data_IF_793206838957
#
_entry.id   IF_793206838957
#
_cell.length_a   1.000
_cell.length_b   1.000
_cell.length_c   1.000
_cell.angle_alpha   90.00
_cell.angle_beta   90.00
_cell.angle_gamma   90.00
#
_symmetry.space_group_name_H-M   'P 1'
#
loop_
_entity.id
_entity.type
_entity.pdbx_description
1 polymer ?
#
# COMPACT_ATOMS: atom_id res chain seq x y z
N UNK A 1 -14.80 -19.53 -5.49
CA UNK A 1 -13.73 -18.51 -4.78
C UNK A 1 -14.19 -17.40 -5.19
N UNK A 2 -14.83 -17.03 -6.15
CA UNK A 2 -14.69 -15.57 -6.51
C UNK A 2 -16.51 -14.85 -5.91
N UNK A 3 -17.18 -15.90 -6.05
CA UNK A 3 -19.12 -15.79 -5.04
C UNK A 3 -18.64 -15.56 -4.09
N UNK A 4 -17.57 -16.00 -3.25
CA UNK A 4 -17.25 -16.28 -1.87
C UNK A 4 -16.47 -14.93 -1.60
N UNK A 5 -15.35 -14.36 -2.20
CA UNK A 5 -14.76 -12.90 -1.95
C UNK A 5 -16.03 -11.87 -2.58
N UNK A 6 -16.98 -12.62 -3.44
CA UNK A 6 -17.82 -10.78 -3.67
C UNK A 6 -18.80 -10.87 -2.29
N UNK A 7 -19.12 -11.92 -1.87
CA UNK A 7 -19.95 -11.85 -0.36
C UNK A 7 -19.16 -11.67 0.72
N UNK A 8 -18.04 -11.37 0.51
CA UNK A 8 -16.96 -10.74 1.76
C UNK A 8 -17.08 -9.34 1.67
N UNK A 9 -16.43 -8.55 0.80
CA UNK A 9 -16.56 -7.29 0.01
C UNK A 9 -17.76 -7.17 0.02
N UNK A 10 -18.88 -7.18 -0.15
CA UNK A 10 -20.53 -6.74 -0.07
C UNK A 10 -20.84 -6.67 0.97
N UNK A 11 -20.92 -7.59 2.20
CA UNK A 11 -21.15 -7.65 3.40
C UNK A 11 -20.28 -6.71 4.28
N UNK A 12 -19.14 -6.65 3.90
CA UNK A 12 -18.39 -5.85 4.85
C UNK A 12 -17.81 -4.45 3.94
N UNK A 13 -18.50 -4.05 3.01
CA UNK A 13 -18.31 -2.97 2.67
C UNK A 13 -18.04 -1.56 3.27
N UNK A 14 -18.92 -1.48 4.53
CA UNK A 14 -19.47 -0.35 5.38
C UNK A 14 -18.52 -0.10 6.06
N UNK A 15 -16.97 -1.68 6.66
CA UNK A 15 -16.52 -1.67 6.85
C UNK A 15 -14.61 -1.23 5.69
N UNK A 16 -14.67 -1.73 4.84
CA UNK A 16 -13.86 -1.46 4.28
C UNK A 16 -13.77 -0.38 3.17
N UNK A 17 -15.04 0.41 3.40
CA UNK A 17 -15.05 1.97 2.50
C UNK A 17 -14.97 2.79 3.88
N UNK A 18 -14.68 2.83 5.03
CA UNK A 18 -14.33 3.60 6.15
C UNK A 18 -13.07 4.19 6.41
N UNK A 19 -12.75 5.22 6.47
CA UNK A 19 -11.66 6.24 6.15
C UNK A 19 -11.41 7.11 7.52
N UNK A 20 -10.27 5.74 8.35
CA UNK A 20 -9.88 5.77 9.02
C UNK A 20 -8.87 7.47 9.70
N UNK A 21 -8.88 8.35 8.56
CA UNK A 21 -8.51 9.72 8.77
C UNK A 21 -10.07 10.78 9.57
N UNK A 22 -11.23 10.46 8.92
CA UNK A 22 -12.78 10.75 9.84
C UNK A 22 -12.95 9.67 10.45
N UNK A 23 -12.29 9.25 11.56
CA UNK A 23 -13.05 8.11 12.67
C UNK A 23 -14.12 8.75 13.28
N UNK A 24 -13.69 10.01 14.28
CA UNK A 24 -14.94 10.14 15.05
C UNK A 24 -15.76 11.58 13.82
N UNK A 25 -15.09 12.27 12.90
CA UNK A 25 -16.42 12.99 12.06
C UNK A 25 -17.34 12.15 11.39
N UNK A 26 -16.93 10.67 11.17
CA UNK A 26 -17.62 9.93 10.92
C UNK A 26 -18.59 9.24 11.77
N UNK A 27 -18.14 9.14 12.94
CA UNK A 27 -18.81 7.82 13.62
C UNK A 27 -17.98 6.71 14.04
N UNK A 28 -17.31 6.49 13.38
CA UNK A 28 -16.58 5.20 12.54
C UNK A 28 -17.08 3.41 14.00
N UNK A 29 -16.78 4.83 14.89
CA UNK A 29 -17.02 3.32 16.28
C UNK A 29 -18.40 3.02 16.21
N UNK A 30 -19.56 3.91 15.66
CA UNK A 30 -20.81 3.56 15.92
C UNK A 30 -21.39 2.95 15.08
N UNK A 31 -20.82 2.74 13.75
CA UNK A 31 -21.47 1.79 13.21
C UNK A 31 -20.69 0.40 13.20
N UNK A 32 -19.72 -0.42 14.39
CA UNK A 32 -19.50 -1.24 14.38
C UNK A 32 -20.63 -2.16 15.21
N UNK A 33 -21.26 -2.94 15.69
CA UNK A 33 -21.95 -4.07 15.80
C UNK A 33 -21.53 -3.44 17.61
N UNK A 34 -22.93 -3.69 18.02
CA UNK A 34 -23.07 -3.44 19.80
C UNK A 34 -21.62 -4.19 20.42
N UNK A 35 -22.09 -5.62 20.10
CA UNK A 35 -21.09 -6.92 20.62
C UNK A 35 -19.97 -6.80 20.74
N UNK A 36 -19.75 -5.97 19.14
CA UNK A 36 -18.29 -5.60 18.87
C UNK A 36 -17.78 -4.54 19.67
N UNK A 37 -18.18 -3.44 19.25
CA UNK A 37 -17.90 -2.62 20.83
C UNK A 37 -17.52 -2.77 22.37
N UNK A 38 -18.83 -3.78 22.82
CA UNK A 38 -18.34 -4.17 24.24
C UNK A 38 -17.22 -4.88 23.96
N UNK A 39 -16.78 -5.75 23.41
CA UNK A 39 -15.34 -6.49 23.45
C UNK A 39 -14.21 -5.63 23.32
N UNK A 40 -14.48 -4.45 22.35
CA UNK A 40 -13.21 -3.91 21.67
C UNK A 40 -13.13 -2.62 22.54
N UNK A 41 -13.67 -2.22 23.49
CA UNK A 41 -13.51 -0.84 23.98
C UNK A 41 -11.98 -0.90 24.72
N UNK A 42 -11.85 -1.41 25.54
CA UNK A 42 -10.80 -1.40 26.10
C UNK A 42 -9.91 -2.19 25.77
N UNK A 43 -9.21 -3.16 24.91
CA UNK A 43 -8.60 -3.53 23.66
C UNK A 43 -7.12 -2.71 24.24
N UNK A 44 -6.33 -3.31 24.93
CA UNK A 44 -5.03 -2.79 24.43
C UNK A 44 -3.98 -3.11 23.25
N UNK A 45 -3.47 -2.15 22.82
CA UNK A 45 -2.33 -2.19 21.58
C UNK A 45 -1.91 -3.82 21.06
N UNK A 46 -1.48 -4.20 22.19
CA UNK A 46 -0.57 -5.73 21.47
C UNK A 46 -1.44 -6.91 21.57
N UNK A 47 -2.86 -6.38 22.40
CA UNK A 47 -4.28 -7.42 21.83
C UNK A 47 -4.75 -7.23 20.50
N UNK A 48 -4.63 -5.88 19.92
CA UNK A 48 -5.19 -6.06 18.99
C UNK A 48 -4.71 -6.64 17.61
N UNK A 49 -3.60 -7.60 17.69
CA UNK A 49 -2.74 -8.37 16.70
C UNK A 49 -3.73 -9.33 16.83
N UNK A 50 -4.71 -10.05 17.31
CA UNK A 50 -5.83 -10.79 16.92
C UNK A 50 -6.60 -10.20 15.67
N UNK A 51 -6.71 -8.86 15.48
CA UNK A 51 -8.06 -8.51 14.66
C UNK A 51 -7.15 -8.26 13.45
N UNK A 52 -5.66 -7.96 13.49
CA UNK A 52 -4.82 -7.73 12.29
C UNK A 52 -4.61 -9.12 11.82
N UNK A 53 -4.17 -10.07 12.05
CA UNK A 53 -4.04 -11.60 11.90
C UNK A 53 -4.96 -11.89 12.32
N UNK A 54 -5.61 -12.80 11.41
CA UNK A 54 -7.06 -13.57 11.66
C UNK A 54 -6.24 -15.19 12.13
N UNK A 55 -5.82 -15.31 11.75
CA UNK A 55 -5.01 -16.68 12.43
C UNK A 55 -4.30 -16.99 14.18
N UNK A 56 -3.96 -15.65 14.46
CA UNK A 56 -3.86 -14.67 15.70
C UNK A 56 -5.09 -14.99 16.84
N UNK A 57 -4.94 -15.81 17.83
CA UNK A 57 -6.32 -15.90 18.63
C UNK A 57 -5.93 -14.76 19.53
N UNK A 58 -6.90 -14.34 20.20
CA UNK A 58 -7.01 -13.04 21.34
C UNK A 58 -6.82 -14.02 22.48
N UNK A 59 -6.07 -12.99 23.52
CA UNK A 59 -5.24 -13.94 24.72
C UNK A 59 -6.45 -13.50 26.21
N UNK A 60 -6.82 -12.48 25.80
CA UNK A 60 -7.10 -11.61 26.61
C UNK A 60 -9.13 -11.69 26.74
N UNK A 61 -9.10 -11.40 25.75
CA UNK A 61 -10.74 -10.92 25.42
C UNK A 61 -11.44 -11.96 24.64
N UNK A 62 -13.07 -12.33 25.18
CA UNK A 62 -13.57 -12.84 24.05
C UNK A 62 -13.75 -12.19 23.16
N UNK A 63 -13.84 -12.63 21.55
CA UNK A 63 -14.74 -12.12 20.74
C UNK A 63 -15.73 -12.34 20.13
N UNK A 64 -16.86 -11.66 19.95
CA UNK A 64 -18.08 -11.72 19.38
C UNK A 64 -18.27 -12.83 18.10
N UNK A 65 -19.33 -14.04 18.39
CA UNK A 65 -19.58 -15.07 17.96
C UNK A 65 -19.09 -13.90 15.83
N UNK A 66 -19.88 -13.05 15.72
CA UNK A 66 -19.96 -12.45 14.03
C UNK A 66 -18.55 -11.87 13.79
N UNK A 67 -17.43 -11.54 15.11
CA UNK A 67 -16.31 -11.32 14.20
C UNK A 67 -15.56 -12.42 14.11
N UNK A 68 -15.72 -13.43 15.08
CA UNK A 68 -14.48 -14.64 15.12
C UNK A 68 -15.20 -15.22 13.70
N UNK A 69 -16.34 -15.08 13.07
CA UNK A 69 -16.99 -15.51 11.84
C UNK A 69 -16.26 -15.28 10.80
N UNK A 70 -16.27 -13.28 10.72
CA UNK A 70 -15.26 -12.66 9.93
C UNK A 70 -13.60 -13.13 9.95
N UNK A 71 -12.81 -13.41 10.98
CA UNK A 71 -11.70 -13.62 11.09
C UNK A 71 -11.66 -15.44 10.27
N UNK A 72 -12.46 -16.30 10.42
CA UNK A 72 -12.64 -17.62 9.56
C UNK A 72 -13.07 -17.37 8.64
N UNK A 73 -13.63 -15.92 7.63
CA UNK A 73 -14.36 -15.63 6.28
C UNK A 73 -12.92 -15.03 5.51
N UNK A 74 -11.94 -14.61 6.53
CA UNK A 74 -10.53 -13.70 5.75
C UNK A 74 -10.09 -14.95 5.45
N UNK A 75 -9.40 -15.94 6.72
CA UNK A 75 -8.09 -16.92 6.69
C UNK A 75 -8.41 -17.72 5.72
N UNK A 76 -10.13 -17.81 4.63
CA UNK A 76 -10.39 -18.36 3.49
C UNK A 76 -10.38 -17.33 2.01
N UNK A 77 -10.06 -16.14 2.30
CA UNK A 77 -9.66 -15.49 0.91
C UNK A 77 -8.05 -16.11 0.75
N UNK A 78 -7.91 -15.39 -0.54
CA UNK A 78 -6.19 -15.73 -1.13
C UNK A 78 -5.64 -14.45 0.19
N UNK A 79 -4.24 -15.18 0.63
CA UNK A 79 -3.27 -14.12 1.19
C UNK A 79 -2.40 -13.77 -0.24
N UNK A 80 -1.86 -12.81 0.59
CA UNK A 80 -0.46 -12.47 -0.52
C UNK A 80 0.59 -12.79 0.16
N UNK A 81 1.48 -14.08 -0.18
CA UNK A 81 2.38 -14.54 0.34
C UNK A 81 3.76 -13.50 -0.24
N UNK A 82 4.37 -13.54 0.82
CA UNK A 82 6.01 -12.79 0.26
C UNK A 82 7.11 -14.20 -0.25
N UNK A 83 7.55 -14.58 -1.40
CA UNK A 83 8.62 -14.83 -1.72
C UNK A 83 9.64 -14.92 -1.18
N UNK A 84 9.69 -15.80 -0.23
CA UNK A 84 11.35 -15.71 0.61
C UNK A 84 12.41 -16.04 0.22
N UNK A 85 12.83 -16.60 -0.57
CA UNK A 85 14.26 -17.09 -1.25
C UNK A 85 14.34 -17.33 -2.65
N UNK A 86 15.19 -17.35 -3.25
CA UNK A 86 15.23 -18.01 -4.43
C UNK A 86 15.24 -19.19 -5.09
N UNK A 87 15.12 -20.03 -4.36
CA UNK A 87 14.81 -20.91 -4.37
C UNK A 87 12.99 -21.38 -4.50
N UNK A 88 12.46 -20.57 -3.68
CA UNK A 88 11.22 -20.10 -4.21
C UNK A 88 10.72 -19.54 -5.07
N UNK A 89 11.16 -18.78 -5.36
CA UNK A 89 11.12 -18.27 -7.08
C UNK A 89 11.39 -19.09 -7.90
N UNK A 90 12.19 -19.89 -8.20
CA UNK A 90 12.59 -21.32 -9.15
C UNK A 90 11.90 -22.16 -8.78
N UNK A 91 10.83 -22.36 -7.86
CA UNK A 91 9.80 -23.63 -7.93
C UNK A 91 8.70 -22.76 -8.28
N UNK A 92 8.16 -21.94 -8.13
CA UNK A 92 7.39 -20.81 -8.98
C UNK A 92 7.17 -20.77 -10.14
N UNK A 93 8.03 -20.43 -10.77
CA UNK A 93 8.14 -20.46 -12.16
C UNK A 93 8.93 -21.87 -12.66
N UNK A 94 9.41 -22.84 -12.33
CA UNK A 94 9.78 -24.32 -12.67
C UNK A 94 10.74 -23.92 -13.56
N UNK A 95 12.10 -22.98 -12.75
CA UNK A 95 12.90 -22.91 -12.98
C UNK A 95 13.97 -24.72 -12.55
N UNK A 96 14.43 -25.29 -13.60
CA UNK A 96 15.30 -26.26 -13.02
C UNK A 96 16.93 -25.77 -12.77
N UNK A 97 17.43 -26.86 -12.18
CA UNK A 97 18.67 -26.36 -11.75
C UNK A 97 19.14 -26.04 -10.69
N UNK A 98 20.71 -25.23 -10.40
CA UNK A 98 21.30 -24.86 -8.97
C UNK A 98 20.01 -23.17 -8.95
N UNK A 99 20.10 -23.30 -7.98
CA UNK A 99 19.63 -22.01 -7.23
C UNK A 99 20.29 -21.41 -5.99
N UNK A 100 21.08 -19.93 -6.10
CA UNK A 100 21.56 -19.64 -5.07
C UNK A 100 20.57 -19.49 -3.51
N UNK A 101 21.50 -19.69 -2.55
CA UNK A 101 20.86 -20.17 -1.30
C UNK A 101 19.89 -18.77 -0.45
N UNK A 102 20.97 -17.51 -1.04
CA UNK A 102 20.41 -16.40 -0.44
C UNK A 102 20.02 -15.56 -1.79
N UNK A 103 19.30 -14.53 -1.23
CA UNK A 103 19.45 -13.08 -2.47
C UNK A 103 21.27 -12.60 -2.39
N UNK A 104 21.47 -11.96 -3.51
CA UNK A 104 22.84 -11.91 -3.17
C UNK A 104 22.74 -10.09 -2.85
N UNK A 105 24.04 -9.98 -1.96
CA UNK A 105 24.28 -8.61 -2.02
C UNK A 105 25.05 -7.83 -2.71
N UNK A 106 24.35 -7.43 -3.95
CA UNK A 106 24.84 -6.75 -5.33
C UNK A 106 25.25 -5.39 -4.88
N UNK A 107 24.40 -4.55 -4.47
CA UNK A 107 24.39 -3.07 -3.95
C UNK A 107 25.41 -2.90 -3.13
N UNK A 108 25.71 -3.79 -2.37
CA UNK A 108 27.08 -3.40 -1.57
C UNK A 108 28.17 -4.17 -2.19
N UNK A 109 28.01 -4.48 -2.87
CA UNK A 109 29.34 -5.23 -3.59
C UNK A 109 30.11 -4.17 -4.67
N UNK A 110 29.01 -3.64 -5.05
CA UNK A 110 29.34 -2.63 -6.62
C UNK A 110 29.64 -0.90 -6.32
N UNK A 111 30.75 -1.07 -6.19
CA UNK A 111 31.51 0.73 -6.23
C UNK A 111 30.73 1.28 -7.49
N UNK A 112 29.70 1.31 -7.62
CA UNK A 112 28.61 2.26 -8.66
C UNK A 112 28.23 3.07 -7.20
N UNK A 113 28.55 4.67 -7.64
CA UNK A 113 28.42 5.51 -6.52
C UNK A 113 27.13 6.00 -6.27
N UNK A 114 26.26 4.95 -5.97
CA UNK A 114 24.37 5.49 -6.14
C UNK A 114 24.62 5.77 -4.23
N UNK A 115 24.19 6.42 -3.93
CA UNK A 115 23.63 6.45 -2.20
C UNK A 115 22.32 5.67 -2.28
N UNK A 116 22.05 4.71 -1.98
CA UNK A 116 20.41 4.06 -1.92
C UNK A 116 20.43 3.65 -0.62
N UNK A 117 19.02 4.12 -0.09
CA UNK A 117 18.28 4.28 0.83
C UNK A 117 18.48 2.05 1.07
N UNK A 118 18.43 1.92 2.58
CA UNK A 118 18.41 0.16 2.63
C UNK A 118 17.47 -0.80 2.32
N UNK A 119 16.05 0.11 2.63
CA UNK A 119 15.09 -0.69 1.97
C UNK A 119 15.17 -0.69 0.06
N UNK A 120 15.69 0.55 -0.54
CA UNK A 120 16.35 0.20 -1.97
C UNK A 120 17.28 -0.78 -2.35
N UNK A 121 17.78 -0.60 -1.74
CA UNK A 121 19.23 -2.08 -1.77
C UNK A 121 18.65 -3.71 -1.90
N UNK A 122 18.39 -3.56 -0.96
CA UNK A 122 17.40 -5.24 -0.43
C UNK A 122 16.40 -5.05 -1.52
N UNK A 123 15.61 -4.29 -2.25
CA UNK A 123 14.06 -4.57 -3.12
C UNK A 123 15.81 -4.55 -4.60
N UNK A 124 16.06 -3.96 -4.43
CA UNK A 124 17.36 -4.30 -6.01
C UNK A 124 18.04 -5.59 -5.72
N UNK A 125 18.40 -5.61 -5.11
CA UNK A 125 19.16 -7.10 -4.35
C UNK A 125 18.66 -8.23 -5.22
N UNK A 126 17.00 -8.17 -4.43
CA UNK A 126 16.22 -9.45 -5.01
C UNK A 126 15.92 -9.50 -6.26
N UNK A 127 15.63 -8.14 -7.00
CA UNK A 127 15.09 -7.82 -8.54
C UNK A 127 16.65 -8.98 -9.34
N UNK A 128 17.28 -8.16 -9.12
CA UNK A 128 18.44 -8.77 -10.10
C UNK A 128 18.75 -10.23 -9.96
N UNK A 129 18.76 -11.07 -8.79
CA UNK A 129 18.86 -12.30 -8.71
C UNK A 129 17.77 -12.96 -9.18
N UNK A 130 16.55 -12.58 -9.38
CA UNK A 130 15.15 -12.72 -9.46
C UNK A 130 15.44 -12.50 -11.21
N UNK A 131 15.85 -11.66 -11.50
CA UNK A 131 16.08 -11.45 -13.14
C UNK A 131 17.40 -12.73 -13.98
N UNK A 132 18.32 -12.82 -13.06
CA UNK A 132 19.22 -13.80 -13.45
C UNK A 132 18.40 -15.04 -12.92
N UNK A 133 17.77 -15.77 -12.02
CA UNK A 133 16.94 -16.87 -12.38
C UNK A 133 15.88 -16.73 -13.66
N UNK A 134 14.86 -16.21 -13.70
CA UNK A 134 14.29 -16.06 -14.90
C UNK A 134 15.10 -16.22 -16.36
N UNK A 135 15.72 -15.60 -16.20
CA UNK A 135 16.33 -15.77 -17.71
C UNK A 135 17.13 -17.17 -17.89
N UNK A 136 17.68 -18.02 -16.63
CA UNK A 136 17.99 -19.26 -17.13
C UNK A 136 16.76 -20.68 -16.83
N UNK A 137 15.36 -20.06 -16.98
CA UNK A 137 14.56 -20.77 -17.06
C UNK A 137 14.45 -22.07 -17.74
N UNK A 138 15.06 -21.87 -19.04
CA UNK A 138 15.01 -22.62 -20.15
C UNK A 138 16.51 -22.89 -20.75
N UNK A 139 16.83 -24.16 -20.14
CA UNK A 139 17.97 -24.54 -20.66
C UNK A 139 18.35 -24.56 -22.45
N UNK A 140 19.57 -24.31 -22.47
CA UNK A 140 20.22 -23.63 -23.61
C UNK A 140 19.47 -22.07 -24.64
N UNK A 141 18.66 -21.66 -24.17
CA UNK A 141 17.94 -20.72 -24.94
C UNK A 141 17.79 -19.70 -23.06
N UNK A 142 18.12 -18.29 -23.87
CA UNK A 142 17.36 -17.34 -22.91
C UNK A 142 16.21 -17.18 -22.54
N UNK A 143 15.57 -16.85 -21.42
CA UNK A 143 14.38 -16.35 -21.76
C UNK A 143 14.01 -15.11 -22.94
N UNK A 144 14.66 -14.66 -22.65
CA UNK A 144 14.79 -12.98 -22.81
C UNK A 144 16.72 -12.20 -23.20
N UNK A 145 16.37 -10.94 -23.93
CA UNK A 145 17.96 -10.79 -24.47
C UNK A 145 18.15 -9.30 -23.67
N UNK A 146 17.03 -8.69 -23.57
CA UNK A 146 16.75 -7.14 -22.79
C UNK A 146 15.59 -7.51 -21.79
N UNK A 147 16.35 -6.25 -20.91
CA UNK A 147 15.42 -5.85 -19.83
C UNK A 147 14.61 -4.36 -19.97
N UNK A 148 13.72 -4.52 -19.75
CA UNK A 148 13.05 -3.13 -19.79
C UNK A 148 12.60 -2.20 -18.44
N UNK A 149 12.87 -1.17 -18.31
CA UNK A 149 12.54 -0.73 -16.59
C UNK A 149 11.88 0.62 -16.73
N UNK A 150 10.36 0.02 -16.60
CA UNK A 150 9.13 1.04 -16.94
C UNK A 150 9.32 1.91 -15.63
N UNK A 151 9.69 2.87 -15.65
CA UNK A 151 9.33 3.91 -14.01
C UNK A 151 10.32 3.70 -13.59
N UNK A 152 11.78 4.11 -14.47
CA UNK A 152 12.66 3.54 -13.76
C UNK A 152 13.55 4.94 -13.33
N UNK A 153 12.37 6.18 -13.35
CA UNK A 153 13.13 7.31 -12.40
C UNK A 153 14.64 7.83 -12.62
N UNK A 154 15.11 7.74 -11.20
CA UNK A 154 16.80 7.60 -11.36
C UNK A 154 17.67 6.79 -11.74
N UNK A 155 16.96 5.73 -12.35
CA UNK A 155 17.59 4.56 -13.14
C UNK A 155 18.40 3.69 -12.50
N UNK A 156 18.22 3.61 -11.15
CA UNK A 156 18.96 2.74 -10.21
C UNK A 156 19.17 1.38 -10.36
N UNK A 157 18.01 0.77 -10.89
CA UNK A 157 17.88 -0.29 -10.85
C UNK A 157 18.66 -0.88 -12.19
N UNK A 158 18.05 0.02 -13.00
CA UNK A 158 18.60 0.00 -14.40
C UNK A 158 20.14 -0.06 -14.51
N UNK A 159 21.11 0.53 -14.08
CA UNK A 159 22.08 0.47 -14.05
C UNK A 159 22.85 -0.15 -13.76
N UNK A 160 22.16 -0.64 -12.01
CA UNK A 160 22.58 -2.11 -11.28
C UNK A 160 22.66 -3.47 -12.27
N UNK A 161 21.76 -3.49 -13.40
CA UNK A 161 21.24 -4.34 -13.86
C UNK A 161 22.24 -4.71 -15.14
N UNK A 162 22.36 -3.35 -15.61
CA UNK A 162 23.33 -3.19 -16.49
C UNK A 162 24.92 -3.43 -16.07
N UNK A 163 25.66 -3.36 -14.85
CA UNK A 163 26.17 -3.91 -14.19
C UNK A 163 26.49 -5.91 -14.50
N UNK A 164 25.50 -5.79 -13.77
CA UNK A 164 25.05 -7.46 -13.41
C UNK A 164 24.79 -8.10 -14.12
N UNK A 165 24.14 -7.82 -15.13
CA UNK A 165 23.62 -9.03 -16.31
C UNK A 165 24.25 -8.20 -17.82
N UNK A 166 25.37 -8.29 -17.70
CA UNK A 166 26.37 -7.62 -19.05
C UNK A 166 25.45 -8.57 -20.88
N UNK A 167 25.01 -9.85 -20.42
CA UNK A 167 24.77 -10.21 -21.65
C UNK A 167 23.32 -10.19 -22.01
N UNK A 168 22.76 -9.10 -21.26
CA UNK A 168 21.35 -8.12 -21.46
C UNK A 168 21.73 -6.86 -22.05
N UNK A 169 20.96 -6.52 -23.06
CA UNK A 169 20.65 -5.07 -23.36
C UNK A 169 19.88 -4.12 -22.08
N UNK A 170 19.67 -3.45 -21.40
CA UNK A 170 19.00 -2.68 -20.37
C UNK A 170 18.60 -1.80 -20.83
N UNK A 171 17.18 -1.33 -20.51
CA UNK A 171 16.93 -0.10 -21.27
C UNK A 171 15.43 0.47 -20.27
N UNK A 172 16.32 1.65 -19.87
CA UNK A 172 14.93 2.40 -18.82
C UNK A 172 14.12 3.63 -19.66
N UNK A 173 13.17 3.19 -19.40
CA UNK A 173 12.02 4.19 -19.77
C UNK A 173 11.05 4.74 -18.76
N UNK A 174 11.33 6.12 -18.56
CA UNK A 174 10.30 6.96 -18.15
C UNK A 174 9.24 7.84 -19.03
N UNK A 175 8.29 7.10 -18.43
CA UNK A 175 6.80 7.12 -19.42
C UNK A 175 6.41 6.92 -20.57
N UNK A 176 5.16 6.98 -20.84
CA UNK A 176 4.48 6.36 -21.88
C UNK A 176 4.98 6.34 -23.26
N UNK A 177 6.51 6.13 -23.74
CA UNK A 177 6.77 6.51 -25.05
C UNK A 177 7.19 4.81 -25.67
N UNK A 178 5.92 4.29 -26.78
CA UNK A 178 6.06 3.35 -27.31
C UNK A 178 7.14 3.01 -28.01
N UNK A 179 8.13 3.48 -27.80
CA UNK A 179 9.15 3.38 -28.76
C UNK A 179 9.37 1.86 -28.98
N UNK A 180 8.57 0.94 -29.90
CA UNK A 180 9.04 -0.59 -30.05
C UNK A 180 10.09 -1.06 -30.35
N UNK A 181 10.44 -2.01 -29.74
CA UNK A 181 11.97 -2.52 -29.92
C UNK A 181 11.82 -3.71 -30.97
N UNK A 182 12.90 -3.44 -31.81
CA UNK A 182 13.12 -4.72 -33.18
C UNK A 182 13.70 -5.78 -32.78
N UNK A 183 13.08 -6.67 -32.36
CA UNK A 183 13.78 -7.40 -32.86
C UNK A 183 14.02 -8.96 -32.01
N UNK A 184 14.21 -8.48 -30.34
CA UNK A 184 14.62 -9.80 -29.47
C UNK A 184 13.91 -9.58 -28.39
N UNK A 185 13.64 -11.03 -27.67
CA UNK A 185 12.69 -10.92 -26.29
C UNK A 185 12.92 -10.13 -24.94
N UNK A 186 11.98 -10.17 -24.66
CA UNK A 186 12.12 -8.71 -23.60
C UNK A 186 11.49 -9.04 -22.22
N UNK A 187 12.19 -8.81 -20.99
CA UNK A 187 11.72 -8.60 -19.77
C UNK A 187 11.03 -7.40 -19.51
N UNK A 188 9.70 -7.13 -19.29
CA UNK A 188 9.46 -6.03 -18.65
C UNK A 188 9.82 -6.32 -16.61
N UNK A 189 9.98 -4.82 -15.96
CA UNK A 189 10.32 -4.79 -14.80
C UNK A 189 9.64 -3.44 -14.50
N UNK A 190 8.39 -3.37 -13.83
CA UNK A 190 8.06 -2.27 -13.06
C UNK A 190 8.12 -2.31 -11.63
N UNK A 191 9.21 -1.51 -10.79
CA UNK A 191 9.56 -1.17 -9.17
C UNK A 191 8.75 0.10 -8.82
N UNK A 192 7.46 -0.31 -7.86
CA UNK A 192 6.79 0.61 -7.40
C UNK A 192 5.61 1.65 -9.10
N UNK A 193 5.28 0.95 -10.10
CA UNK A 193 4.79 1.35 -10.70
C UNK A 193 3.25 1.83 -10.26
N UNK A 194 2.94 3.26 -10.09
CA UNK A 194 1.68 3.70 -9.43
C UNK A 194 0.78 3.76 -10.95
N UNK A 195 -0.52 3.71 -10.03
CA UNK A 195 -1.66 3.34 -10.62
C UNK A 195 -2.04 3.16 -11.79
N UNK A 196 -2.39 3.79 -12.93
CA UNK A 196 -2.49 3.23 -14.60
C UNK A 196 -1.21 2.72 -15.08
N UNK A 197 -0.37 3.46 -14.61
CA UNK A 197 1.10 2.41 -15.00
C UNK A 197 1.56 1.18 -15.32
N UNK A 198 0.85 0.44 -13.65
CA UNK A 198 0.61 -1.16 -13.89
C UNK A 198 0.29 -1.77 -14.53
N UNK A 199 -1.12 -0.96 -14.73
CA UNK A 199 -2.33 -1.45 -15.89
C UNK A 199 -1.31 -1.54 -17.96
N UNK A 200 -0.54 -0.14 -17.61
CA UNK A 200 -0.05 -0.42 -18.94
C UNK A 200 0.71 -1.09 -19.24
N UNK A 201 1.85 -1.38 -18.16
CA UNK A 201 3.03 -2.53 -18.57
C UNK A 201 1.86 -4.16 -18.62
N UNK A 202 1.07 -4.52 -17.88
CA UNK A 202 0.09 -5.60 -18.09
C UNK A 202 -0.82 -5.54 -19.68
N UNK A 203 -0.98 -4.60 -20.08
CA UNK A 203 -1.28 -4.12 -21.09
C UNK A 203 -0.57 -4.62 -22.78
N UNK A 204 0.99 -4.41 -22.45
CA UNK A 204 1.83 -4.34 -22.95
C UNK A 204 2.75 -5.66 -23.43
N UNK A 205 2.56 -6.37 -21.99
CA UNK A 205 3.09 -7.87 -21.49
C UNK A 205 2.33 -8.97 -22.39
N UNK A 206 0.93 -7.98 -22.14
CA UNK A 206 -0.43 -9.18 -23.03
C UNK A 206 -0.42 -9.10 -24.62
N UNK A 207 -0.18 -7.67 -24.88
CA UNK A 207 -0.01 -7.72 -25.88
C UNK A 207 1.17 -7.56 -27.10
N UNK A 208 2.26 -7.76 -26.65
CA UNK A 208 3.44 -7.92 -27.21
C UNK A 208 4.17 -9.53 -27.15
N UNK A 209 3.77 -10.05 -27.96
CA UNK A 209 4.48 -11.31 -28.15
C UNK A 209 5.92 -11.75 -27.73
N UNK A 210 6.64 -10.19 -27.91
CA UNK A 210 8.24 -10.14 -27.87
C UNK A 210 8.64 -9.93 -26.51
N UNK A 211 7.47 -9.84 -25.33
CA UNK A 211 7.50 -9.84 -23.99
C UNK A 211 7.08 -10.97 -23.37
N UNK A 212 8.19 -11.68 -22.77
CA UNK A 212 8.02 -13.64 -22.98
C UNK A 212 8.50 -13.43 -21.21
N UNK A 213 9.09 -12.46 -20.62
CA UNK A 213 8.38 -12.45 -18.90
C UNK A 213 8.50 -10.90 -18.51
N UNK A 214 7.44 -10.54 -17.15
CA UNK A 214 7.55 -9.74 -16.19
C UNK A 214 7.77 -10.00 -15.06
N UNK A 215 8.19 -9.14 -14.50
CA UNK A 215 8.18 -8.65 -12.81
C UNK A 215 7.53 -6.98 -12.69
N UNK A 216 6.56 -7.30 -12.18
CA UNK A 216 5.58 -6.19 -11.54
C UNK A 216 5.09 -6.47 -10.00
N UNK A 217 6.01 -4.74 -9.62
CA UNK A 217 5.77 -4.62 -8.24
C UNK A 217 4.54 -3.06 -8.06
N UNK A 218 3.16 -3.25 -8.03
CA UNK A 218 2.18 -2.67 -8.09
C UNK A 218 1.95 -1.83 -6.73
N UNK A 219 2.08 -0.44 -6.57
CA UNK A 219 2.13 -0.16 -5.04
C UNK A 219 0.59 1.38 -4.75
N UNK A 220 -0.16 1.76 -5.95
CA UNK A 220 -0.87 2.48 -5.65
C UNK A 220 -2.23 2.28 -6.68
N UNK A 221 -2.73 1.56 -5.82
CA UNK A 221 -4.03 0.82 -6.40
C UNK A 221 -5.10 1.83 -6.21
N UNK A 222 -5.37 3.02 -5.34
CA UNK A 222 -6.44 4.01 -5.22
C UNK A 222 -5.80 5.11 -6.39
N UNK A 223 -4.81 4.90 -6.79
CA UNK A 223 -4.39 5.82 -8.49
C UNK A 223 -4.85 5.26 -9.81
N UNK A 224 -5.65 4.09 -9.68
CA UNK A 224 -6.14 3.34 -10.93
C UNK A 224 -7.29 4.34 -11.49
N UNK A 225 -7.74 4.35 -12.52
CA UNK A 225 -8.78 5.20 -13.21
C UNK A 225 -10.07 4.50 -12.99
N UNK A 226 -10.95 4.74 -13.19
CA UNK A 226 -12.13 3.48 -12.82
C UNK A 226 -13.16 4.59 -13.74
N UNK A 227 -14.39 3.48 -13.93
CA UNK A 227 -15.49 4.16 -14.98
C UNK A 227 -16.22 5.52 -13.86
N UNK A 228 -16.48 5.13 -13.37
CA UNK A 228 -16.87 6.34 -11.48
C UNK A 228 -16.28 7.65 -11.65
N UNK A 229 -14.81 7.35 -11.81
CA UNK A 229 -14.18 8.67 -11.80
C UNK A 229 -13.54 9.51 -12.97
N UNK A 230 -14.00 8.76 -14.10
CA UNK A 230 -14.14 9.04 -15.25
C UNK A 230 -15.51 9.71 -16.10
N UNK A 231 -16.46 9.34 -15.39
CA UNK A 231 -18.17 10.10 -15.53
C UNK A 231 -17.60 11.32 -14.55
N UNK A 232 -16.69 11.73 -13.83
CA UNK A 232 -16.60 13.15 -13.33
C UNK A 232 -15.60 13.67 -13.83
N UNK A 233 -14.64 13.38 -14.39
CA UNK A 233 -13.55 14.30 -15.08
C UNK A 233 -13.54 13.67 -16.42
N UNK A 234 -13.47 15.16 -17.43
CA UNK A 234 -13.70 14.66 -18.87
C UNK A 234 -11.97 14.67 -19.49
N UNK A 235 -11.11 13.82 -19.00
CA UNK A 235 -10.00 13.37 -19.85
C UNK A 235 -9.40 12.38 -19.32
N UNK A 236 -9.12 11.24 -19.77
CA UNK A 236 -7.91 10.30 -19.87
C UNK A 236 -7.37 9.97 -21.19
N UNK A 237 -6.32 10.03 -21.43
CA UNK A 237 -5.90 10.21 -22.91
C UNK A 237 -5.46 8.59 -23.57
N UNK A 238 -6.10 7.83 -22.99
CA UNK A 238 -5.98 6.50 -23.51
C UNK A 238 -7.36 5.66 -23.76
N UNK A 239 -8.88 5.84 -23.03
CA UNK A 239 -9.88 5.56 -22.90
C UNK A 239 -9.42 3.89 -22.08
N UNK A 240 -9.05 4.02 -21.95
CA UNK A 240 -8.88 2.40 -21.32
C UNK A 240 -8.36 2.79 -19.75
N UNK A 241 -9.85 2.15 -18.97
CA UNK A 241 -9.63 2.15 -17.52
C UNK A 241 -8.54 1.50 -16.65
N UNK A 242 -7.69 2.00 -15.97
CA UNK A 242 -6.96 1.31 -14.63
C UNK A 242 -7.42 0.08 -13.79
N UNK A 243 -8.98 -0.17 -13.32
CA UNK A 243 -9.41 -0.98 -13.11
C UNK A 243 -10.51 -0.93 -13.40
N UNK A 244 -11.78 -2.30 -13.74
CA UNK A 244 -10.90 -3.33 -13.80
C UNK A 244 -10.13 -3.74 -14.79
N UNK A 245 -9.07 -4.75 -14.95
CA UNK A 245 -8.81 -4.75 -16.33
C UNK A 245 -8.65 -6.12 -17.09
N UNK A 246 -9.69 -6.73 -15.99
CA UNK A 246 -9.34 -8.88 -16.75
C UNK A 246 -11.31 -8.48 -17.33
N UNK A 247 -11.73 -8.80 -18.93
CA UNK A 247 -12.48 -9.48 -19.05
C UNK A 247 -13.68 -9.84 -17.89
N UNK A 248 -13.13 -10.96 -16.93
CA UNK A 248 -13.75 -11.98 -15.82
C UNK A 248 -14.25 -11.02 -14.90
N UNK A 249 -13.24 -9.72 -14.59
CA UNK A 249 -14.12 -8.79 -13.39
C UNK A 249 -14.33 -7.62 -13.86
N UNK A 250 -15.26 -7.62 -14.97
CA UNK A 250 -15.34 -5.86 -15.38
C UNK A 250 -16.44 -5.22 -14.64
N UNK A 251 -17.58 -6.12 -14.14
CA UNK A 251 -18.27 -5.60 -13.05
C UNK A 251 -17.78 -5.39 -11.91
N UNK A 252 -17.24 -5.79 -11.18
CA UNK A 252 -16.79 -5.36 -9.91
C UNK A 252 -16.59 -3.95 -9.95
N UNK A 253 -16.73 -3.60 -8.75
CA UNK A 253 -15.97 -1.93 -8.63
C UNK A 253 -15.90 -2.17 -6.96
N UNK A 254 -14.70 -0.82 -6.57
CA UNK A 254 -14.01 -1.22 -5.36
C UNK A 254 -13.86 0.21 -5.21
N UNK A 255 -14.26 0.63 -3.85
CA UNK A 255 -14.53 2.30 -3.84
C UNK A 255 -12.95 3.02 -3.92
N UNK A 256 -12.59 4.14 -3.65
CA UNK A 256 -11.26 4.88 -3.91
C UNK A 256 -10.69 4.57 -2.45
N UNK A 257 -11.55 3.98 -1.03
CA UNK A 257 -11.03 3.57 0.42
C UNK A 257 -10.64 2.11 0.13
N UNK A 258 -11.40 1.72 -0.90
CA UNK A 258 -10.81 -0.19 -0.41
C UNK A 258 -9.50 0.04 -1.49
N UNK A 259 -9.67 0.55 -2.46
CA UNK A 259 -8.27 0.82 -3.37
C UNK A 259 -7.16 1.06 -2.62
N UNK A 260 -7.37 2.21 -1.59
CA UNK A 260 -6.28 2.66 -0.78
C UNK A 260 -5.33 2.05 0.57
N UNK A 261 -6.91 1.15 0.76
CA UNK A 261 -6.79 0.16 1.96
C UNK A 261 -5.76 -1.21 1.35
N UNK A 262 -6.00 -1.32 0.12
CA UNK A 262 -5.34 -2.83 -0.55
C UNK A 262 -3.58 -2.15 -0.97
N UNK A 263 -3.56 -1.16 -0.58
CA UNK A 263 -2.05 -0.40 -0.61
C UNK A 263 -1.37 -0.70 0.75
N UNK A 264 -1.91 -0.94 1.87
CA UNK A 264 -1.42 -0.54 2.81
C UNK A 264 -0.53 -2.39 3.50
N UNK A 265 0.48 -2.23 4.06
CA UNK A 265 1.18 -3.59 4.35
C UNK A 265 0.65 -3.96 5.76
N UNK A 266 -0.03 -4.51 5.90
CA UNK A 266 -0.64 -5.01 7.48
C UNK A 266 0.46 -5.59 8.10
N UNK A 267 1.72 -6.53 7.56
CA UNK A 267 2.28 -7.18 8.12
C UNK A 267 3.65 -5.87 9.16
N UNK A 268 3.41 -4.97 8.67
CA UNK A 268 4.45 -3.93 8.90
C UNK A 268 3.78 -3.51 10.38
N UNK A 269 2.51 -3.04 9.88
CA UNK A 269 1.67 -2.61 11.40
C UNK A 269 1.76 -3.51 12.79
N UNK A 270 1.30 -4.86 12.01
CA UNK A 270 1.39 -6.37 13.15
C UNK A 270 2.86 -5.82 14.04
N UNK A 271 3.95 -6.07 13.16
CA UNK A 271 5.26 -6.06 13.91
C UNK A 271 5.35 -4.82 14.84
N UNK A 272 5.00 -3.20 14.32
CA UNK A 272 4.94 -2.41 15.34
C UNK A 272 4.20 -2.32 16.61
N UNK A 273 2.71 -2.93 16.27
CA UNK A 273 1.77 -3.16 17.52
C UNK A 273 2.60 -4.45 18.39
N UNK A 274 3.50 -5.05 18.33
CA UNK A 274 4.29 -6.32 19.00
C UNK A 274 5.45 -5.36 19.57
N UNK A 275 6.46 -4.88 19.00
CA UNK A 275 7.41 -4.04 18.96
C UNK A 275 7.87 -3.23 19.66
N UNK A 276 6.79 -1.84 19.33
CA UNK A 276 6.71 -0.59 19.53
C UNK A 276 6.47 -0.26 20.70
N UNK A 277 6.87 0.95 21.71
CA UNK A 277 6.35 1.10 22.99
C UNK A 277 5.49 2.02 22.52
N UNK A 278 4.74 2.24 23.57
CA UNK A 278 2.98 3.03 23.35
C UNK A 278 3.09 4.45 22.71
N UNK A 279 4.15 5.18 23.30
CA UNK A 279 4.81 6.43 23.10
C UNK A 279 5.02 6.60 21.77
N UNK A 280 5.22 5.50 20.58
CA UNK A 280 5.49 5.56 19.32
C UNK A 280 4.01 5.71 18.29
N UNK A 281 3.50 5.51 19.19
CA UNK A 281 1.72 6.06 18.76
C UNK A 281 1.28 7.26 18.86
N UNK A 282 2.01 8.29 19.86
CA UNK A 282 1.80 9.56 19.99
C UNK A 282 0.95 10.61 18.75
N UNK A 283 1.28 10.30 17.92
CA UNK A 283 0.99 11.65 16.49
C UNK A 283 -0.62 10.84 16.09
N UNK A 284 -1.01 9.31 16.61
CA UNK A 284 -1.97 8.70 16.14
C UNK A 284 -2.80 9.33 16.65
N UNK A 285 -2.53 9.42 18.14
CA UNK A 285 -3.17 9.79 19.32
C UNK A 285 -3.42 11.30 18.98
N UNK A 286 -2.55 12.22 18.87
CA UNK A 286 -3.13 13.85 18.80
C UNK A 286 -3.52 13.71 17.18
N UNK A 287 -3.68 13.02 16.39
CA UNK A 287 -4.73 12.87 15.29
C UNK A 287 -5.80 13.06 15.54
N UNK A 288 -6.14 11.63 16.63
CA UNK A 288 -7.76 11.37 17.27
C UNK A 288 -8.10 12.52 18.58
N UNK A 289 -7.34 12.91 18.97
CA UNK A 289 -7.30 13.89 19.80
C UNK A 289 -7.97 15.48 19.34
N UNK A 290 -7.40 15.64 17.38
CA UNK A 290 -7.69 16.66 17.00
C UNK A 290 -8.94 16.47 16.62
N UNK A 291 -9.79 15.64 15.80
CA UNK A 291 -10.26 15.24 14.82
C UNK A 291 -11.71 15.25 16.42
N UNK A 292 -11.20 14.81 17.31
CA UNK A 292 -12.50 14.75 18.80
C UNK A 292 -12.76 16.24 18.72
N UNK A 293 -11.89 16.89 19.20
CA UNK A 293 -12.01 18.26 18.72
C UNK A 293 -12.67 18.83 18.35
N UNK A 294 -12.51 19.02 16.72
CA UNK A 294 -13.14 19.21 15.43
C UNK A 294 -14.56 19.40 16.22
N UNK A 295 -14.50 17.87 16.44
CA UNK A 295 -15.98 17.07 16.23
C UNK A 295 -17.14 17.93 17.55
N UNK A 296 -16.30 17.53 18.28
CA UNK A 296 -16.85 18.69 20.00
C UNK A 296 -17.08 19.97 19.83
N UNK A 297 -16.58 20.86 18.58
CA UNK A 297 -16.34 22.55 18.28
C UNK A 297 -18.07 22.58 18.30
N UNK A 298 -17.92 24.14 18.80
CA UNK A 298 -19.64 24.98 18.48
C UNK A 298 -18.87 26.09 17.71
N UNK A 299 -17.53 26.29 17.80
CA UNK A 299 -16.91 27.41 16.55
C UNK A 299 -17.61 27.32 15.12
N UNK A 300 -18.32 28.70 14.80
CA UNK A 300 -18.83 28.42 13.25
C UNK A 300 -18.28 27.66 11.98
N UNK A 301 -16.71 28.54 12.33
CA UNK A 301 -16.33 28.04 11.18
C UNK A 301 -15.58 26.96 10.69
N UNK A 302 -15.49 26.65 12.70
CA UNK A 302 -15.29 24.53 12.46
C UNK A 302 -16.39 24.26 12.17
N UNK A 303 -17.49 24.16 12.51
CA UNK A 303 -18.67 23.65 12.51
C UNK A 303 -18.84 23.11 10.63
N UNK A 304 -18.43 24.65 10.11
CA UNK A 304 -18.87 24.59 8.57
C UNK A 304 -17.45 23.41 7.77
N UNK A 305 -16.51 23.90 7.97
CA UNK A 305 -15.17 23.17 7.86
C UNK A 305 -14.85 21.58 7.74
N UNK A 306 -15.10 21.49 9.54
CA UNK A 306 -14.41 19.96 9.88
C UNK A 306 -14.89 18.81 8.75
N UNK A 307 -15.74 19.05 7.69
CA UNK A 307 -15.87 17.66 6.91
C UNK A 307 -15.30 17.83 5.25
N UNK A 308 -14.31 19.12 5.39
CA UNK A 308 -13.58 19.24 4.36
C UNK A 308 -12.41 19.35 4.64
N UNK A 309 -11.48 19.75 5.70
CA UNK A 309 -10.49 19.67 6.31
C UNK A 309 -9.60 18.67 5.95
N UNK A 310 -8.50 18.97 5.37
CA UNK A 310 -7.10 17.83 5.42
C UNK A 310 -6.35 17.95 6.51
N UNK A 311 -6.39 17.12 7.08
CA UNK A 311 -5.16 16.83 8.49
C UNK A 311 -4.10 16.30 7.50
N UNK A 312 -2.98 17.09 8.01
CA UNK A 312 -1.67 16.88 7.34
C UNK A 312 -0.94 15.89 8.28
N UNK A 313 -0.28 15.02 7.43
CA UNK A 313 0.70 14.31 7.76
C UNK A 313 1.91 14.95 8.94
N UNK A 314 2.20 14.78 9.70
CA UNK A 314 3.39 15.46 10.44
C UNK A 314 4.08 14.60 11.23
N UNK A 315 5.43 14.90 11.00
CA UNK A 315 6.41 14.43 11.17
C UNK A 315 7.03 14.35 12.94
N UNK A 316 6.94 13.62 13.50
CA UNK A 316 7.08 13.77 15.26
C UNK A 316 8.45 14.07 15.33
N UNK A 317 8.07 15.02 16.12
CA UNK A 317 9.56 15.37 17.29
C UNK A 317 10.05 14.72 18.52
N UNK A 318 11.11 13.99 18.92
CA UNK A 318 11.24 14.12 20.61
C UNK A 318 10.66 15.36 21.52
N UNK A 319 9.70 14.99 22.36
CA UNK A 319 9.17 15.85 23.10
C UNK A 319 7.97 17.16 22.83
N UNK A 320 7.51 16.51 20.98
CA UNK A 320 6.47 17.53 20.48
C UNK A 320 5.12 17.63 21.16
N UNK A 321 4.68 18.77 21.51
CA UNK A 321 3.63 19.13 22.23
C UNK A 321 2.11 18.66 21.10
N UNK A 322 1.19 18.82 21.80
CA UNK A 322 -0.59 18.53 21.22
C UNK A 322 -0.98 19.98 19.96
N UNK A 323 -0.54 21.18 20.76
CA UNK A 323 -0.25 22.31 20.25
C UNK A 323 0.78 22.75 18.98
N UNK A 324 2.09 21.97 19.18
CA UNK A 324 2.69 21.77 17.73
C UNK A 324 1.94 21.03 16.72
N UNK A 325 1.94 20.24 17.40
CA UNK A 325 1.19 18.95 15.96
C UNK A 325 -0.38 19.83 15.68
N UNK A 326 -0.92 19.77 16.35
CA UNK A 326 -2.44 21.02 15.69
C UNK A 326 -2.10 22.07 14.58
N UNK A 327 -1.40 22.77 14.90
CA UNK A 327 -0.46 23.74 14.00
C UNK A 327 0.07 23.39 12.80
N UNK A 328 0.64 22.38 12.98
CA UNK A 328 1.85 21.75 11.64
C UNK A 328 0.56 20.70 10.93
N UNK A 329 -0.16 20.20 11.86
CA UNK A 329 -1.14 19.68 10.90
C UNK A 329 -2.10 20.22 10.41
N UNK A 330 -2.77 21.69 10.74
CA UNK A 330 -3.93 22.55 10.24
C UNK A 330 -2.86 23.81 9.30
N UNK A 331 -1.96 23.74 9.24
CA UNK A 331 -0.89 24.78 8.51
C UNK A 331 -1.59 25.56 7.69
N UNK A 332 -2.89 24.87 6.82
CA UNK A 332 -3.41 25.39 5.82
C UNK A 332 -4.88 26.17 6.65
N UNK A 333 -4.94 25.67 7.41
CA UNK A 333 -6.18 26.49 8.22
C UNK A 333 -6.20 27.27 9.74
N UNK A 334 -5.20 28.15 9.64
CA UNK A 334 -4.66 28.63 10.53
C UNK A 334 -5.97 29.95 11.62
N UNK A 335 -7.04 29.89 10.94
CA UNK A 335 -9.03 30.06 11.65
C UNK A 335 -9.01 28.86 11.99
N UNK A 336 -9.11 28.07 11.83
CA UNK A 336 -9.28 26.86 12.94
C UNK A 336 -8.23 26.66 13.96
N UNK A 337 -7.21 26.51 13.91
CA UNK A 337 -6.38 26.54 14.53
C UNK A 337 -6.81 27.48 15.70
N UNK A 338 -6.96 28.72 15.25
CA UNK A 338 -7.54 29.75 16.47
C UNK A 338 -8.20 29.59 17.36
N UNK A 339 -10.01 29.09 16.44
CA UNK A 339 -10.71 28.90 17.21
C UNK A 339 -10.73 27.55 18.23
N UNK A 340 -9.83 26.11 17.89
CA UNK A 340 -9.58 25.01 18.52
C UNK A 340 -8.96 25.81 20.08
N UNK A 341 -8.04 26.38 20.06
CA UNK A 341 -6.74 26.81 21.25
C UNK A 341 -7.72 27.77 22.31
N UNK A 342 -8.30 28.84 21.54
CA UNK A 342 -9.37 29.46 22.54
C UNK A 342 -11.03 28.26 22.94
N UNK A 343 -11.03 27.16 22.17
CA UNK A 343 -12.20 25.96 22.90
C UNK A 343 -11.47 24.98 23.99
N UNK A 344 -10.18 24.87 23.62
CA UNK A 344 -9.15 24.48 24.96
C UNK A 344 -9.15 25.26 26.02
N UNK A 345 -9.24 26.53 25.61
CA UNK A 345 -8.62 27.72 27.14
C UNK A 345 -9.89 27.01 28.06
N UNK A 346 -11.10 27.42 27.47
CA UNK A 346 -12.56 27.54 27.99
C UNK A 346 -12.71 26.37 28.39
N UNK A 347 -12.18 25.17 28.00
CA UNK A 347 -12.13 23.91 28.91
C UNK A 347 -11.17 23.46 29.78
N UNK A 348 -9.94 24.15 30.56
CA UNK A 348 -9.64 23.97 31.14
C UNK A 348 -9.69 25.33 32.33
N UNK A 349 -10.23 26.52 31.92
CA UNK A 349 -11.20 27.35 32.91
C UNK A 349 -12.09 27.04 33.69
N UNK A 350 -12.88 26.08 33.16
CA UNK A 350 -14.24 25.98 33.70
C UNK A 350 -14.01 24.42 34.49
N UNK A 351 -12.88 23.72 34.70
CA UNK A 351 -12.17 22.38 35.18
C UNK A 351 -11.49 23.07 36.56
N UNK A 352 -11.25 24.92 36.74
CA UNK A 352 -10.83 25.34 38.19
C UNK A 352 -11.89 25.78 38.90
#
# INVERSE_FOLDING_TARGET
MDEFSDFVIEKYSWLIDSYMTRYFIDDLWIKLPESWRLALQNIEPEECICLVDALVPSKTIVLPLSLLCLKTLVTNLPSREAVMSPAAVANLCGIQGETPQNFHNITSTNNLRTKLKPKKQYEIDRIVTTVELLRRRNPGTSAFDTVIDIGAGMGHLARILSASIRECNVIAVEQNEESMYLGQKALLIGLHPCGDLSASILRIFTRSPKVTTMILFGCCYHKLSTAEEEAGCSQTDSGELGFPLSAKYRWKRLSYAARDLACHGIETFAEQLLTKPHSAYRMQCYRAVLESLMTQSHDEEVCKQRSSIVVHSVVGKDGMTFEEYMRSALVRYPEIVGALEEQKYRVQTVQR
#
